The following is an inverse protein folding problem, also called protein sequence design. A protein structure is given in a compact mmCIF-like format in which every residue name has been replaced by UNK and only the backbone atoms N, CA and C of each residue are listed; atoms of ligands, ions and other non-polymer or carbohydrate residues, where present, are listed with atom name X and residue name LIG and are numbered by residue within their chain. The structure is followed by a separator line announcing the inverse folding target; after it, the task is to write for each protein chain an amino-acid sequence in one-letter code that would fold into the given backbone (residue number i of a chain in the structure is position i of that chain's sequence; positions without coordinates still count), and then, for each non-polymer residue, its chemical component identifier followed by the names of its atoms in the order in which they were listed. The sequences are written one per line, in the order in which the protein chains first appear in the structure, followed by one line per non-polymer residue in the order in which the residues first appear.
data_IF_163220693785
#
_entry.id   IF_163220693785
#
_cell.length_a   1.000
_cell.length_b   1.000
_cell.length_c   1.000
_cell.angle_alpha   90.00
_cell.angle_beta   90.00
_cell.angle_gamma   90.00
#
_symmetry.space_group_name_H-M   'P 1'
#
loop_
_entity.id
_entity.type
_entity.pdbx_description
1 polymer ?
#
# COMPACT_ATOMS: atom_id res chain seq x y z
N UNK A 1 -29.93 -1.27 6.21
CA UNK A 1 -29.20 -2.20 6.35
C UNK A 1 -29.07 -3.29 4.99
N UNK A 2 -29.38 -2.92 3.62
CA UNK A 2 -29.12 -2.88 2.13
C UNK A 2 -28.01 -1.62 2.07
N UNK A 3 -28.17 -0.84 2.27
CA UNK A 3 -27.28 0.27 1.45
C UNK A 3 -25.73 -0.28 1.90
N UNK A 4 -25.17 -0.70 3.52
CA UNK A 4 -24.35 -0.58 3.56
C UNK A 4 -23.29 -2.30 3.41
N UNK A 5 -24.11 -3.02 2.97
CA UNK A 5 -23.87 -4.33 1.96
C UNK A 5 -23.21 -3.84 0.22
N UNK A 6 -24.44 -3.13 -0.20
CA UNK A 6 -24.29 -2.76 -1.51
C UNK A 6 -23.17 -2.02 -1.39
N UNK A 7 -22.80 -0.82 -0.71
CA UNK A 7 -21.70 0.37 -0.70
C UNK A 7 -20.22 -0.98 -0.38
N UNK A 8 -20.49 -1.57 0.15
CA UNK A 8 -19.06 -2.87 0.28
C UNK A 8 -18.68 -3.50 -0.84
N UNK A 9 -19.87 -3.52 -1.31
CA UNK A 9 -19.81 -4.73 -2.79
C UNK A 9 -19.20 -4.02 -4.32
N UNK A 10 -19.87 -2.83 -3.85
CA UNK A 10 -19.48 -2.09 -4.81
C UNK A 10 -17.63 -1.39 -4.45
N UNK A 11 -17.45 -1.20 -3.49
CA UNK A 11 -16.00 -0.56 -3.40
C UNK A 11 -14.90 -2.12 -3.17
N UNK A 12 -15.43 -3.36 -3.10
CA UNK A 12 -15.07 -4.10 -2.96
C UNK A 12 -14.67 -4.97 -4.85
N UNK A 13 -15.74 -4.26 -5.60
CA UNK A 13 -15.35 -4.60 -7.22
C UNK A 13 -14.56 -3.36 -7.58
N UNK A 14 -14.27 -2.45 -7.14
CA UNK A 14 -13.63 -1.41 -7.90
C UNK A 14 -12.23 -1.69 -7.51
N UNK A 15 -11.91 -1.97 -6.45
CA UNK A 15 -10.29 -2.82 -5.56
C UNK A 15 -9.86 -4.15 -6.73
N UNK A 16 -10.96 -4.55 -7.25
CA UNK A 16 -10.17 -5.89 -7.95
C UNK A 16 -9.80 -5.41 -8.94
N UNK A 17 -8.74 -5.34 -9.82
CA UNK A 17 -8.47 -5.38 -11.59
C UNK A 17 -9.16 -6.74 -12.04
N UNK A 18 -9.13 -7.65 -11.73
CA UNK A 18 -9.38 -8.84 -12.46
C UNK A 18 -10.36 -9.92 -11.33
N UNK A 19 -11.71 -10.25 -11.31
CA UNK A 19 -12.19 -11.56 -10.98
C UNK A 19 -11.31 -13.01 -10.71
N UNK A 20 -10.33 -13.15 -11.75
CA UNK A 20 -9.41 -14.35 -11.10
C UNK A 20 -8.93 -13.61 -10.14
N UNK A 21 -8.61 -12.48 -10.08
CA UNK A 21 -7.68 -12.49 -8.16
C UNK A 21 -8.36 -12.36 -6.89
N UNK A 22 -9.15 -12.80 -6.93
CA UNK A 22 -10.43 -13.22 -5.87
C UNK A 22 -9.98 -14.92 -5.64
N UNK A 23 -9.65 -15.48 -6.43
CA UNK A 23 -9.17 -17.00 -5.66
C UNK A 23 -7.87 -17.07 -5.48
N UNK A 24 -7.00 -16.09 -6.56
CA UNK A 24 -5.70 -16.47 -6.50
C UNK A 24 -4.69 -15.80 -5.76
N UNK A 25 -5.13 -14.87 -5.02
CA UNK A 25 -4.87 -14.03 -4.03
C UNK A 25 -4.77 -14.32 -2.52
N UNK A 26 -4.34 -14.27 -1.46
CA UNK A 26 -4.88 -14.33 -0.22
C UNK A 26 -5.93 -13.42 0.26
N UNK A 27 -5.68 -12.47 -0.02
CA UNK A 27 -6.60 -11.34 0.15
C UNK A 27 -7.89 -11.75 -0.47
N UNK A 28 -7.69 -12.08 -1.40
CA UNK A 28 -8.86 -12.47 -2.92
C UNK A 28 -10.13 -13.62 -1.81
N UNK A 29 -8.97 -14.46 -0.95
CA UNK A 29 -9.31 -15.84 -0.43
C UNK A 29 -10.14 -15.58 0.74
N UNK A 30 -9.61 -14.48 1.26
CA UNK A 30 -10.51 -13.78 2.82
C UNK A 30 -11.04 -12.76 2.80
N UNK A 31 -11.45 -11.99 1.89
CA UNK A 31 -12.42 -11.28 1.05
C UNK A 31 -13.39 -12.38 0.85
N UNK A 32 -13.64 -13.57 -0.25
CA UNK A 32 -14.61 -14.55 -0.31
C UNK A 32 -15.12 -15.26 0.50
N UNK A 33 -14.45 -15.57 1.72
CA UNK A 33 -14.78 -16.31 2.59
C UNK A 33 -15.30 -14.91 3.63
N UNK A 34 -15.19 -14.00 3.71
CA UNK A 34 -15.86 -13.21 4.50
C UNK A 34 -17.31 -12.61 3.97
N UNK A 35 -17.36 -12.46 2.72
CA UNK A 35 -18.35 -12.52 2.02
C UNK A 35 -19.72 -13.77 2.07
N UNK A 36 -19.15 -14.31 1.89
CA UNK A 36 -19.79 -16.27 2.66
C UNK A 36 -20.47 -16.18 3.69
N UNK A 37 -19.35 -15.77 4.39
CA UNK A 37 -19.76 -16.00 5.94
C UNK A 37 -20.74 -14.72 6.17
N UNK A 38 -20.82 -13.66 5.74
CA UNK A 38 -21.83 -12.95 5.88
C UNK A 38 -22.95 -13.21 5.36
N UNK A 39 -22.98 -13.94 4.07
CA UNK A 39 -24.09 -14.16 3.62
C UNK A 39 -24.95 -15.22 4.41
N UNK A 40 -23.93 -16.05 4.73
CA UNK A 40 -24.59 -17.33 5.83
C UNK A 40 -25.22 -16.61 7.19
N UNK A 41 -24.56 -15.46 7.54
CA UNK A 41 -24.95 -14.81 8.77
C UNK A 41 -26.58 -14.35 8.68
N UNK A 42 -26.77 -13.71 7.51
CA UNK A 42 -27.70 -13.00 6.76
C UNK A 42 -28.95 -14.23 6.55
N UNK A 43 -28.43 -15.03 6.33
CA UNK A 43 -29.52 -16.36 6.03
C UNK A 43 -29.77 -16.82 7.48
N UNK A 44 -29.04 -17.17 8.79
CA UNK A 44 -29.33 -17.53 9.69
C UNK A 44 -30.22 -16.56 10.02
N UNK A 45 -30.02 -15.13 10.43
CA UNK A 45 -31.39 -14.39 10.77
C UNK A 45 -32.34 -14.10 10.32
N UNK A 46 -32.28 -14.28 8.82
CA UNK A 46 -33.61 -14.64 7.84
C UNK A 46 -34.55 -15.55 7.81
N UNK A 47 -33.84 -16.66 8.38
CA UNK A 47 -34.53 -17.88 8.66
C UNK A 47 -34.85 -17.71 10.37
N UNK A 48 -34.44 -17.32 11.24
CA UNK A 48 -34.52 -16.90 12.92
C UNK A 48 -35.95 -15.79 12.77
N UNK A 49 -36.37 -14.80 11.60
CA UNK A 49 -37.01 -13.97 11.37
C UNK A 49 -38.45 -14.45 11.41
N UNK A 50 -38.16 -15.90 10.41
CA UNK A 50 -38.79 -16.53 10.01
C UNK A 50 -39.98 -17.41 11.21
N UNK A 51 -38.97 -18.23 11.57
CA UNK A 51 -39.18 -19.04 12.84
C UNK A 51 -39.47 -18.73 14.43
N UNK A 52 -38.97 -17.22 14.39
CA UNK A 52 -39.98 -16.68 15.35
C UNK A 52 -41.52 -15.82 15.53
N UNK A 53 -41.72 -15.83 14.30
CA UNK A 53 -42.82 -15.18 13.26
C UNK A 53 -44.10 -16.56 13.49
N UNK A 54 -43.44 -17.83 13.33
CA UNK A 54 -44.47 -18.83 13.58
C UNK A 54 -44.47 -19.71 14.35
N UNK A 55 -43.76 -19.52 15.38
CA UNK A 55 -43.85 -20.38 16.89
C UNK A 55 -43.22 -19.43 17.91
N UNK A 56 -43.82 -19.57 18.89
CA UNK A 56 -43.86 -18.80 20.16
C UNK A 56 -42.51 -19.39 21.36
N UNK A 57 -41.85 -20.62 21.07
CA UNK A 57 -41.85 -21.57 22.00
C UNK A 57 -40.53 -21.60 22.15
N UNK A 58 -39.93 -21.08 20.90
CA UNK A 58 -38.30 -21.79 20.16
C UNK A 58 -37.90 -20.90 21.71
N UNK A 59 -36.25 -21.68 21.77
CA UNK A 59 -35.11 -21.16 22.50
C UNK A 59 -34.60 -20.65 21.99
N UNK A 60 -34.94 -18.92 22.46
CA UNK A 60 -34.31 -17.58 21.67
C UNK A 60 -32.62 -17.79 22.07
N UNK A 61 -32.14 -18.11 23.14
CA UNK A 61 -30.94 -18.25 23.92
C UNK A 61 -29.81 -19.26 22.99
N UNK A 62 -30.61 -20.28 22.34
CA UNK A 62 -29.80 -21.01 21.69
C UNK A 62 -29.30 -20.48 20.21
N UNK A 63 -30.41 -19.49 19.58
CA UNK A 63 -30.41 -18.88 18.29
C UNK A 63 -29.58 -17.72 18.46
N UNK A 64 -29.45 -16.79 19.68
CA UNK A 64 -28.63 -15.55 19.77
C UNK A 64 -26.90 -16.21 19.73
N UNK A 65 -27.06 -17.24 20.53
CA UNK A 65 -25.37 -17.54 20.94
C UNK A 65 -25.20 -17.99 19.24
N UNK A 66 -25.43 -19.11 18.48
CA UNK A 66 -25.37 -19.14 17.49
C UNK A 66 -25.10 -18.06 16.40
N UNK A 67 -25.86 -16.50 16.40
CA UNK A 67 -25.28 -15.99 15.38
C UNK A 67 -24.35 -14.69 16.62
N UNK A 68 -24.24 -14.91 17.43
CA UNK A 68 -23.11 -14.31 18.34
C UNK A 68 -21.77 -14.79 18.02
N UNK A 69 -22.17 -16.24 17.96
CA UNK A 69 -20.58 -17.01 17.46
C UNK A 69 -19.96 -16.52 15.96
N UNK A 70 -21.25 -16.43 15.03
CA UNK A 70 -20.79 -15.87 13.66
C UNK A 70 -20.76 -14.60 13.74
N UNK A 71 -20.77 -13.49 14.51
CA UNK A 71 -20.67 -12.40 14.34
C UNK A 71 -19.24 -12.00 15.37
N UNK A 72 -18.53 -13.10 15.83
CA UNK A 72 -17.16 -12.84 16.42
C UNK A 72 -16.25 -13.36 15.04
N UNK A 73 -16.65 -14.85 14.62
CA UNK A 73 -16.18 -15.22 13.25
C UNK A 73 -15.73 -14.01 12.85
N UNK A 74 -16.56 -13.59 12.05
CA UNK A 74 -17.10 -12.39 11.06
C UNK A 74 -16.09 -11.27 11.97
N UNK A 75 -16.01 -10.68 12.53
CA UNK A 75 -15.17 -9.90 13.33
C UNK A 75 -13.62 -10.02 13.04
N UNK A 76 -13.31 -11.38 13.61
CA UNK A 76 -12.01 -11.42 13.57
C UNK A 76 -11.44 -11.89 12.38
N UNK A 77 -12.10 -12.63 11.20
CA UNK A 77 -11.65 -12.33 9.69
C UNK A 77 -11.31 -10.83 9.37
N UNK A 78 -12.20 -9.96 9.82
CA UNK A 78 -12.37 -8.72 9.18
C UNK A 78 -11.35 -8.27 9.77
N UNK A 79 -10.50 -8.42 11.33
CA UNK A 79 -9.41 -8.05 11.62
C UNK A 79 -7.70 -8.14 10.82
N UNK A 80 -7.79 -9.85 10.80
CA UNK A 80 -7.13 -9.96 9.97
C UNK A 80 -7.07 -9.73 8.26
N UNK A 81 -8.24 -9.04 7.95
CA UNK A 81 -8.34 -8.38 6.68
C UNK A 81 -7.29 -7.02 6.62
N UNK A 82 -8.20 -6.63 7.67
CA UNK A 82 -6.88 -5.15 7.56
C UNK A 82 -5.55 -5.37 8.05
N UNK A 83 -5.21 -6.12 8.20
CA UNK A 83 -3.76 -6.34 8.41
C UNK A 83 -2.94 -6.71 7.11
N UNK A 84 -4.18 -7.98 6.37
CA UNK A 84 -3.35 -7.83 4.71
C UNK A 84 -3.20 -6.62 3.86
N UNK A 85 -2.16 -5.96 3.32
CA UNK A 85 -2.80 -4.94 2.24
C UNK A 85 -3.05 -5.82 1.62
N UNK A 86 -4.09 -4.62 0.49
CA UNK A 86 -4.75 -5.76 -0.93
C UNK A 86 -3.25 -5.55 -1.90
N UNK A 87 -3.12 -6.58 -2.08
CA UNK A 87 -2.15 -6.52 -3.20
C UNK A 87 -3.04 -6.01 -4.57
N UNK A 88 -2.79 -4.13 -4.37
CA UNK A 88 -2.71 -3.90 -5.97
C UNK A 88 -1.76 -4.85 -7.13
N UNK A 89 -2.42 -5.08 -7.78
CA UNK A 89 -1.69 -6.15 -8.87
C UNK A 89 -0.56 -6.40 -8.74
N UNK A 90 -0.73 -8.19 -8.30
CA UNK A 90 0.86 -8.46 -8.49
C UNK A 90 2.32 -8.01 -8.66
N UNK A 91 2.42 -7.39 -7.70
CA UNK A 91 4.08 -7.23 -7.74
C UNK A 91 4.51 -8.41 -7.64
N UNK A 92 4.48 -9.58 -8.94
CA UNK A 92 6.10 -10.48 -8.77
C UNK A 92 7.14 -10.01 -8.54
N UNK A 93 7.30 -10.38 -7.03
CA UNK A 93 7.98 -9.84 -6.58
C UNK A 93 9.38 -7.96 -6.46
N UNK A 94 8.57 -7.54 -7.26
CA UNK A 94 9.07 -6.29 -8.35
C UNK A 94 10.38 -5.59 -6.74
N UNK A 95 11.34 -6.29 -6.98
CA UNK A 95 12.78 -5.62 -5.97
C UNK A 95 12.37 -4.21 -6.20
N UNK A 96 12.29 -3.71 -4.88
CA UNK A 96 12.35 -1.97 -4.76
C UNK A 96 13.63 -2.24 -3.58
N UNK A 97 14.18 -0.97 -3.96
CA UNK A 97 15.02 -0.18 -3.00
C UNK A 97 14.49 0.59 -2.00
N UNK A 98 14.90 0.41 -1.03
CA UNK A 98 14.46 1.91 0.02
C UNK A 98 15.52 2.03 0.82
N UNK A 99 16.02 2.99 1.19
CA UNK A 99 17.11 3.57 2.18
C UNK A 99 16.82 4.61 3.08
N UNK A 100 17.30 4.83 3.98
CA UNK A 100 16.56 5.92 4.75
C UNK A 100 18.59 6.63 5.18
N UNK A 101 18.79 7.98 5.30
CA UNK A 101 19.46 8.31 5.33
C UNK A 101 19.29 9.76 6.42
N UNK A 102 20.00 10.01 7.00
CA UNK A 102 20.62 11.54 7.93
C UNK A 102 21.48 11.98 7.44
N UNK A 103 20.97 13.18 7.49
CA UNK A 103 22.59 14.49 6.78
C UNK A 103 22.14 15.75 8.35
N UNK A 104 22.74 15.98 9.18
CA UNK A 104 22.29 16.91 10.02
C UNK A 104 21.38 16.64 10.61
N UNK A 105 20.19 17.65 10.51
CA UNK A 105 18.64 17.30 11.55
C UNK A 105 17.64 16.81 10.27
N UNK A 106 18.22 16.54 9.43
CA UNK A 106 17.05 15.97 7.80
C UNK A 106 17.13 14.22 7.56
N UNK A 107 15.82 14.04 7.89
CA UNK A 107 16.13 11.88 7.70
C UNK A 107 15.32 12.23 6.40
N UNK A 108 16.30 11.77 5.40
CA UNK A 108 15.51 11.73 4.41
C UNK A 108 15.43 9.96 3.62
N UNK A 109 14.30 9.77 3.37
CA UNK A 109 13.94 8.63 2.72
C UNK A 109 13.84 8.37 1.32
N UNK A 110 14.72 7.54 0.78
CA UNK A 110 14.46 7.09 -0.96
C UNK A 110 13.95 6.00 -0.95
N UNK A 111 13.19 5.99 -2.06
CA UNK A 111 12.42 4.28 -2.80
C UNK A 111 12.63 4.92 -3.49
N UNK A 112 13.14 3.66 -4.79
CA UNK A 112 13.10 3.58 -6.15
C UNK A 112 12.12 1.80 -6.63
N UNK A 113 11.22 1.94 -7.04
CA UNK A 113 10.12 0.88 -7.45
C UNK A 113 9.45 0.74 -9.23
N UNK A 114 9.97 0.07 -9.63
CA UNK A 114 10.82 -1.05 -9.44
C UNK A 114 12.27 -1.04 -9.68
N UNK A 115 13.04 -1.58 -9.02
CA UNK A 115 14.63 -1.64 -8.93
C UNK A 115 15.26 -3.03 -10.73
N UNK A 116 14.13 -2.39 -11.85
CA UNK A 116 14.89 -3.47 -13.09
C UNK A 116 15.08 -2.31 -14.05
N UNK A 117 15.43 -2.53 -15.11
CA UNK A 117 15.50 -1.98 -16.34
C UNK A 117 14.61 -1.64 -16.85
N UNK A 118 14.04 -0.58 -17.34
CA UNK A 118 12.85 0.56 -17.92
C UNK A 118 12.27 1.43 -16.93
N UNK A 119 10.61 1.79 -17.23
CA UNK A 119 10.40 2.68 -16.18
C UNK A 119 10.26 2.76 -14.33
N UNK A 120 10.80 3.38 -13.95
CA UNK A 120 10.79 3.62 -12.29
C UNK A 120 10.22 4.81 -11.70
N UNK A 121 9.60 4.50 -10.64
CA UNK A 121 9.30 5.67 -10.19
C UNK A 121 9.87 5.86 -8.78
N UNK A 122 10.43 6.82 -8.42
CA UNK A 122 11.33 7.43 -7.46
C UNK A 122 10.44 8.23 -6.64
N UNK A 123 10.66 7.89 -4.90
CA UNK A 123 10.03 9.19 -4.27
C UNK A 123 10.90 9.09 -2.85
N UNK A 124 11.24 10.34 -2.36
CA UNK A 124 11.65 10.88 -1.67
C UNK A 124 10.70 11.83 -0.47
N UNK A 125 10.98 11.48 0.92
CA UNK A 125 10.29 11.48 1.96
C UNK A 125 11.10 12.55 2.87
N UNK A 126 10.68 12.87 3.45
CA UNK A 126 11.75 14.30 4.10
C UNK A 126 10.94 14.20 4.93
N UNK A 127 11.85 14.40 6.66
CA UNK A 127 11.01 14.39 7.70
C UNK A 127 12.42 15.43 8.60
N UNK A 128 12.15 16.63 9.05
CA UNK A 128 13.17 17.00 9.59
C UNK A 128 13.14 16.67 11.46
N UNK A 129 14.32 16.79 11.52
CA UNK A 129 14.48 16.14 13.11
C UNK A 129 13.70 17.86 14.08
N UNK A 130 12.76 16.81 14.96
CA UNK A 130 12.02 17.67 15.95
C UNK A 130 10.64 17.92 15.85
N UNK A 131 10.27 17.01 14.57
CA UNK A 131 8.85 17.05 14.08
C UNK A 131 8.34 18.23 13.77
N UNK A 132 8.98 19.47 13.75
CA UNK A 132 8.94 20.76 12.75
C UNK A 132 8.61 20.40 11.36
N UNK A 133 7.69 20.59 10.76
CA UNK A 133 7.14 20.11 9.22
C UNK A 133 7.69 21.75 8.92
N UNK A 134 9.15 21.80 8.87
CA UNK A 134 9.31 22.80 7.66
C UNK A 134 9.63 22.46 6.20
N UNK A 135 9.02 22.77 5.67
CA UNK A 135 8.92 22.22 4.08
C UNK A 135 10.33 22.22 3.71
N UNK A 136 10.66 21.08 2.51
CA UNK A 136 11.81 21.49 2.04
C UNK A 136 11.65 22.42 0.89
N UNK A 137 12.77 23.00 0.28
CA UNK A 137 12.30 23.86 -0.61
C UNK A 137 12.74 23.71 -1.95
N UNK A 138 13.41 22.56 -2.16
CA UNK A 138 13.90 22.13 -3.24
C UNK A 138 14.35 20.76 -3.31
N UNK A 139 14.04 19.64 -3.80
CA UNK A 139 14.84 18.60 -4.30
C UNK A 139 15.28 18.15 -6.00
N UNK A 140 16.47 18.09 -6.05
CA UNK A 140 16.89 17.40 -7.43
C UNK A 140 17.98 16.07 -7.05
N UNK A 141 17.40 15.09 -7.75
CA UNK A 141 18.10 13.60 -7.94
C UNK A 141 18.28 13.24 -9.29
N UNK A 142 19.80 12.70 -9.25
CA UNK A 142 20.35 12.18 -10.67
C UNK A 142 21.09 10.74 -10.30
N UNK A 143 20.59 9.82 -11.81
CA UNK A 143 20.98 8.19 -11.75
C UNK A 143 22.26 8.79 -12.32
N UNK A 144 23.18 8.10 -11.79
CA UNK A 144 24.76 7.87 -12.79
C UNK A 144 24.86 5.96 -12.83
N UNK A 145 25.24 5.82 -13.90
CA UNK A 145 26.03 4.39 -14.32
C UNK A 145 27.39 4.25 -14.44
N UNK A 146 28.43 4.54 -13.47
CA UNK A 146 29.81 5.06 -13.54
C UNK A 146 30.90 3.92 -14.65
N UNK A 147 30.24 2.21 -13.75
CA UNK A 147 30.32 1.24 -14.97
C UNK A 147 30.58 1.81 -16.45
N UNK A 148 29.91 2.18 -17.03
CA UNK A 148 29.06 2.28 -18.17
C UNK A 148 29.55 3.62 -18.78
N UNK A 149 29.65 4.70 -18.15
CA UNK A 149 30.12 5.65 -18.33
C UNK A 149 28.62 6.39 -18.71
N UNK A 150 27.85 6.28 -18.07
CA UNK A 150 26.48 6.83 -17.93
C UNK A 150 26.42 7.78 -17.26
N UNK A 151 26.25 9.51 -17.76
CA UNK A 151 26.00 10.61 -17.61
C UNK A 151 25.04 10.30 -15.91
N UNK A 152 24.98 11.74 -15.53
CA UNK A 152 23.87 11.80 -14.32
C UNK A 152 22.67 12.01 -15.57
N UNK A 153 21.78 10.95 -15.50
CA UNK A 153 20.11 10.99 -15.69
C UNK A 153 18.92 11.78 -14.58
N UNK A 154 18.74 12.96 -15.10
CA UNK A 154 18.07 13.79 -13.88
C UNK A 154 16.87 12.75 -13.66
N UNK A 155 16.21 12.54 -12.50
CA UNK A 155 15.34 12.40 -11.93
C UNK A 155 13.76 13.67 -12.12
N UNK A 156 12.80 14.17 -12.60
CA UNK A 156 11.69 15.15 -12.72
C UNK A 156 10.77 14.81 -11.56
N UNK A 157 11.12 15.33 -10.41
CA UNK A 157 10.90 15.05 -9.21
C UNK A 157 9.57 16.16 -9.37
N UNK A 158 8.50 16.06 -8.56
CA UNK A 158 7.52 17.01 -8.24
C UNK A 158 6.58 16.72 -6.86
N UNK A 159 6.72 18.09 -6.49
CA UNK A 159 5.86 17.80 -4.24
C UNK A 159 4.40 16.94 -4.91
N UNK A 160 4.36 15.79 -4.15
CA UNK A 160 2.64 15.65 -4.58
C UNK A 160 1.98 15.69 -2.81
N UNK A 161 3.01 16.15 -2.38
CA UNK A 161 2.64 16.38 -0.57
C UNK A 161 3.46 17.13 0.27
N UNK A 162 3.37 17.35 1.49
CA UNK A 162 4.35 17.80 2.76
C UNK A 162 5.65 17.50 2.48
N UNK A 163 6.70 17.44 1.76
CA UNK A 163 8.31 17.12 2.42
C UNK A 163 8.21 15.72 1.30
N UNK A 164 7.42 15.21 0.80
CA UNK A 164 7.06 14.43 -0.36
C UNK A 164 7.06 14.31 -2.22
N UNK A 165 7.92 14.04 -2.08
CA UNK A 165 8.35 14.17 -3.89
C UNK A 165 8.56 12.96 -4.64
N UNK A 166 7.96 12.70 -5.53
CA UNK A 166 8.02 12.06 -6.36
C UNK A 166 8.27 11.95 -7.94
N UNK A 167 8.61 11.06 -8.84
CA UNK A 167 9.26 11.20 -10.26
C UNK A 167 9.18 9.93 -10.66
N UNK A 168 9.41 9.93 -12.09
CA UNK A 168 9.52 9.10 -13.07
C UNK A 168 10.97 8.62 -13.80
N UNK A 169 11.71 8.15 -13.39
CA UNK A 169 12.86 7.99 -14.78
C UNK A 169 13.14 6.30 -15.64
N UNK A 170 13.14 6.55 -16.93
CA UNK A 170 14.02 5.36 -17.42
C UNK A 170 15.12 4.85 -16.85
N UNK A 171 14.97 3.59 -16.68
CA UNK A 171 16.62 3.04 -16.21
C UNK A 171 17.05 2.36 -17.35
N UNK A 172 17.96 2.81 -18.25
CA UNK A 172 18.47 1.89 -19.62
C UNK A 172 18.83 0.63 -19.43
N UNK A 173 19.94 0.41 -18.59
CA UNK A 173 20.59 -0.66 -18.11
C UNK A 173 20.76 -1.29 -16.62
N UNK A 174 21.18 -2.55 -16.52
CA UNK A 174 20.97 -3.04 -15.71
C UNK A 174 22.50 -3.05 -14.76
N UNK A 175 22.37 -2.80 -13.00
CA UNK A 175 23.82 -2.82 -13.04
C UNK A 175 23.95 -1.94 -11.66
N UNK A 176 24.54 -1.48 -10.75
CA UNK A 176 25.30 -0.54 -9.47
C UNK A 176 24.89 0.33 -10.07
N UNK A 177 23.97 1.27 -10.18
CA UNK A 177 23.57 2.73 -10.06
C UNK A 177 24.24 3.57 -8.90
N UNK A 178 24.74 4.73 -8.97
CA UNK A 178 24.81 5.73 -7.61
C UNK A 178 24.02 6.81 -7.73
N UNK A 179 22.83 6.93 -6.73
CA UNK A 179 21.79 7.97 -6.84
C UNK A 179 22.08 8.78 -6.09
N UNK A 180 22.08 10.53 -6.39
CA UNK A 180 23.15 11.07 -5.61
C UNK A 180 21.22 12.26 -5.74
N UNK A 181 20.99 12.61 -4.07
CA UNK A 181 20.35 13.60 -4.14
C UNK A 181 20.46 15.01 -3.13
N UNK A 182 20.35 15.87 -4.07
CA UNK A 182 20.52 17.43 -3.41
C UNK A 182 19.22 17.61 -2.81
N UNK A 183 19.44 18.26 -1.76
CA UNK A 183 18.39 18.64 -1.42
C UNK A 183 18.41 20.09 0.00
N UNK A 184 17.70 20.94 -0.42
CA UNK A 184 17.26 22.11 -0.06
C UNK A 184 16.50 22.50 0.99
N UNK A 185 16.84 22.35 2.15
CA UNK A 185 16.03 22.61 3.37
C UNK A 185 15.47 23.72 3.57
N UNK A 186 16.70 25.01 3.30
CA UNK A 186 16.01 26.03 3.20
C UNK A 186 16.87 26.74 1.84
N UNK A 187 16.53 28.01 1.43
CA UNK A 187 16.84 28.91 0.67
C UNK A 187 18.86 29.16 0.31
N UNK A 188 19.12 28.56 1.39
CA UNK A 188 20.83 28.96 1.72
C UNK A 188 21.68 27.78 1.91
N UNK A 189 20.93 26.27 2.68
CA UNK A 189 21.48 25.40 2.86
C UNK A 189 21.42 24.40 1.49
N UNK A 190 22.17 23.65 1.65
CA UNK A 190 22.18 22.26 0.83
C UNK A 190 23.07 20.94 1.12
N UNK A 191 21.64 19.61 1.68
CA UNK A 191 22.38 18.62 2.02
C UNK A 191 22.34 17.82 0.75
N UNK A 192 23.75 16.70 0.58
CA UNK A 192 23.52 15.50 -0.88
C UNK A 192 24.00 14.22 -0.05
N UNK A 193 22.83 13.85 -0.46
CA UNK A 193 22.51 12.58 0.29
C UNK A 193 23.37 11.74 -1.27
N UNK A 194 24.31 10.39 -0.97
CA UNK A 194 24.50 9.50 -2.12
C UNK A 194 24.44 8.18 -1.69
N UNK A 195 23.88 7.17 -2.58
CA UNK A 195 23.82 5.68 -1.99
C UNK A 195 24.10 4.67 -3.64
N UNK A 196 24.22 3.58 -3.11
CA UNK A 196 23.79 2.89 -4.90
C UNK A 196 23.03 1.90 -4.97
N UNK A 197 22.49 2.01 -5.74
CA UNK A 197 21.26 1.45 -6.40
C UNK A 197 21.34 -0.03 -6.79
N UNK A 198 21.05 -1.33 -7.04
CA UNK A 198 21.30 -2.49 -7.83
C UNK A 198 19.63 -2.44 -8.36
N UNK A 199 19.84 -2.44 -9.81
CA UNK A 199 18.99 -2.53 -10.62
C UNK A 199 19.39 -3.80 -12.00
N UNK A 200 18.24 -4.69 -11.59
CA UNK A 200 18.31 -6.23 -12.29
C UNK A 200 17.70 -5.98 -13.64
N UNK A 201 17.76 -7.09 -14.94
CA UNK A 201 17.28 -6.96 -15.87
C UNK A 201 15.78 -7.24 -16.02
#
# INVERSE_FOLDING_TARGET
MPIAVGSGVLQALHLLPNLHSLTSTEYGRLLTLKTFLVMVAVGIGALARKKLQADTSVSIRAHLRREAVIVVIVVAITSLLVGTSPTTASSAATKSFSITMVQQDVVADFSILPTKVGPAEVHAIFTPAGGNLHPVVAVKLVLSLPSRKIPNIPVDLIEIGPNHWSGVVEIPFSGQWTMQARVSPTKTETLLYSTKVKVTS
#
